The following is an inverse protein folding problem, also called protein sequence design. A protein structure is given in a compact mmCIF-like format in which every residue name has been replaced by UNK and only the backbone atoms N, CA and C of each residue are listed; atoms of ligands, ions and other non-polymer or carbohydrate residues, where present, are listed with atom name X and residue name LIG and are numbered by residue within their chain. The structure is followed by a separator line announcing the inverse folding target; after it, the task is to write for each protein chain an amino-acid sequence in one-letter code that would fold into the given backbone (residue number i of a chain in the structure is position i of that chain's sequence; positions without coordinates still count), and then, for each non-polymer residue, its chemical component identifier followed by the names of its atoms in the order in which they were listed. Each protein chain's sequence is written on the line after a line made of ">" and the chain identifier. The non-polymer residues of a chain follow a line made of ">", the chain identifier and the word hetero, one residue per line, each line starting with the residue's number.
data_IF_624401714431
#
_entry.id   IF_624401714431
#
_cell.length_a   1.000
_cell.length_b   1.000
_cell.length_c   1.000
_cell.angle_alpha   90.00
_cell.angle_beta   90.00
_cell.angle_gamma   90.00
#
_symmetry.space_group_name_H-M   'P 1'
#
loop_
_entity.id
_entity.type
_entity.pdbx_description
1 polymer ?
#
# COMPACT_ATOMS: atom_id res chain seq x y z
N UNK A 1 -15.75 -17.60 -20.16
CA UNK A 1 -15.13 -17.60 -19.01
C UNK A 1 -14.31 -16.16 -18.99
N UNK A 2 -14.85 -15.40 -17.94
CA UNK A 2 -13.79 -14.12 -18.16
C UNK A 2 -12.48 -14.65 -18.22
N UNK A 3 -11.46 -13.81 -18.83
CA UNK A 3 -10.24 -13.79 -18.86
C UNK A 3 -9.41 -13.20 -17.91
N UNK A 4 -10.27 -12.71 -16.99
CA UNK A 4 -9.36 -11.77 -15.47
C UNK A 4 -9.65 -12.81 -14.32
N UNK A 5 -8.36 -13.33 -14.01
CA UNK A 5 -8.38 -14.07 -12.65
C UNK A 5 -8.95 -13.58 -11.54
N UNK A 6 -9.79 -13.80 -10.64
CA UNK A 6 -10.40 -13.49 -9.39
C UNK A 6 -9.89 -13.27 -8.19
N UNK A 7 -9.65 -12.36 -7.67
CA UNK A 7 -8.26 -12.30 -6.47
C UNK A 7 -9.07 -12.23 -4.90
N UNK A 8 -10.45 -12.04 -5.25
CA UNK A 8 -11.63 -11.91 -4.50
C UNK A 8 -12.75 -12.12 -4.66
N UNK A 9 -13.70 -12.41 -3.98
CA UNK A 9 -15.44 -12.79 -4.45
C UNK A 9 -15.78 -11.27 -4.54
N UNK A 10 -16.21 -10.92 -5.63
CA UNK A 10 -16.80 -9.94 -6.06
C UNK A 10 -18.14 -9.90 -5.40
N UNK A 11 -18.58 -7.98 -5.71
CA UNK A 11 -20.20 -7.73 -4.81
C UNK A 11 -20.94 -8.62 -6.12
N UNK A 12 -22.30 -8.85 -5.38
CA UNK A 12 -23.32 -9.24 -6.49
C UNK A 12 -24.10 -8.04 -6.79
N UNK A 13 -23.50 -7.23 -7.54
CA UNK A 13 -23.77 -6.38 -8.66
C UNK A 13 -22.28 -5.62 -9.22
N UNK A 14 -22.73 -5.06 -10.01
CA UNK A 14 -21.42 -4.20 -10.83
C UNK A 14 -21.37 -2.67 -10.66
N UNK A 15 -20.50 -2.16 -10.70
CA UNK A 15 -19.64 -1.23 -10.51
C UNK A 15 -19.72 -0.18 -11.56
N UNK A 16 -20.44 0.88 -11.82
CA UNK A 16 -20.30 1.54 -12.81
C UNK A 16 -19.75 2.78 -12.60
N UNK A 17 -20.49 3.78 -11.92
CA UNK A 17 -19.84 5.12 -11.35
C UNK A 17 -19.86 5.51 -9.57
N UNK A 18 -18.99 6.56 -9.58
CA UNK A 18 -19.14 6.34 -7.59
C UNK A 18 -18.79 8.37 -7.70
N UNK A 19 -19.47 8.77 -6.37
CA UNK A 19 -19.17 9.98 -6.22
C UNK A 19 -19.46 10.02 -4.40
N UNK A 20 -18.01 10.66 -3.99
CA UNK A 20 -17.98 11.00 -2.50
C UNK A 20 -18.07 9.45 -1.85
N UNK A 21 -18.95 9.47 -1.00
CA UNK A 21 -18.95 8.09 -0.34
C UNK A 21 -20.53 6.77 -0.85
N UNK A 22 -20.50 7.12 -2.29
CA UNK A 22 -21.60 6.64 -3.13
C UNK A 22 -20.71 5.76 -3.95
N UNK A 23 -21.40 4.57 -4.23
CA UNK A 23 -21.36 3.89 -5.43
C UNK A 23 -22.79 3.41 -6.26
N UNK A 24 -22.55 3.35 -7.12
CA UNK A 24 -23.76 3.15 -8.17
C UNK A 24 -23.80 2.36 -9.32
N UNK A 25 -24.74 1.40 -9.35
CA UNK A 25 -25.11 -0.20 -10.73
C UNK A 25 -25.38 0.77 -12.19
N UNK A 26 -25.43 -0.06 -12.83
CA UNK A 26 -25.96 0.39 -14.43
C UNK A 26 -27.69 1.00 -13.98
N UNK A 27 -28.28 0.54 -13.35
CA UNK A 27 -29.98 0.78 -13.41
C UNK A 27 -29.71 1.88 -12.45
N UNK A 28 -28.76 2.17 -12.00
CA UNK A 28 -28.37 3.88 -10.75
C UNK A 28 -28.98 3.58 -9.84
N UNK A 29 -29.17 2.35 -9.30
CA UNK A 29 -29.28 1.70 -8.05
C UNK A 29 -27.61 2.07 -6.92
N UNK A 30 -28.07 2.78 -6.04
CA UNK A 30 -26.54 3.24 -4.91
C UNK A 30 -26.28 2.29 -3.89
N UNK A 31 -25.22 2.60 -3.23
CA UNK A 31 -24.56 1.85 -1.56
C UNK A 31 -24.28 2.46 -0.85
N UNK A 32 -23.86 3.48 0.10
CA UNK A 32 -23.04 3.64 0.70
C UNK A 32 -21.63 2.54 0.85
N UNK A 33 -20.71 3.58 0.31
CA UNK A 33 -19.38 2.84 0.44
C UNK A 33 -18.24 2.88 1.66
N UNK A 34 -18.71 1.84 2.87
CA UNK A 34 -18.56 1.91 4.29
C UNK A 34 -16.63 0.95 3.97
N UNK A 35 -16.73 0.48 3.27
CA UNK A 35 -15.27 -0.26 2.92
C UNK A 35 -14.10 0.47 2.45
N UNK A 36 -14.13 1.53 1.83
CA UNK A 36 -13.29 2.29 0.37
C UNK A 36 -12.40 1.65 -0.40
N UNK A 37 -12.60 0.23 -0.96
CA UNK A 37 -11.87 -0.26 -1.30
C UNK A 37 -10.54 -0.57 -0.88
N UNK A 38 -10.81 -0.99 0.58
CA UNK A 38 -9.32 -1.53 1.48
C UNK A 38 -8.79 -0.34 2.09
N UNK A 39 -9.68 0.34 2.33
CA UNK A 39 -9.26 1.87 3.10
C UNK A 39 -9.07 3.20 1.77
N UNK A 40 -8.32 2.59 0.82
CA UNK A 40 -8.06 3.05 -0.22
C UNK A 40 -8.47 4.45 -0.81
N UNK A 41 -9.98 4.53 -0.32
CA UNK A 41 -10.48 5.85 -0.96
C UNK A 41 -11.57 6.67 0.12
N UNK A 42 -9.72 7.34 0.48
CA UNK A 42 -9.96 8.10 2.02
C UNK A 42 -10.61 9.67 1.64
N UNK A 43 -10.51 10.25 0.50
CA UNK A 43 -10.96 11.34 -0.05
C UNK A 43 -12.24 11.11 -0.61
N UNK A 44 -13.54 10.30 -0.63
CA UNK A 44 -14.49 9.65 -1.16
C UNK A 44 -13.88 9.75 -2.71
N UNK A 45 -14.89 9.02 -3.82
CA UNK A 45 -15.02 8.74 -4.85
C UNK A 45 -14.93 9.82 -5.65
N UNK A 46 -13.97 10.08 -6.74
CA UNK A 46 -14.26 11.05 -7.52
C UNK A 46 -14.00 12.41 -7.20
N UNK A 47 -13.41 12.46 -5.79
CA UNK A 47 -13.65 14.00 -5.14
C UNK A 47 -12.67 15.02 -5.92
N UNK A 48 -13.54 16.47 -6.37
CA UNK A 48 -13.30 17.25 -7.23
C UNK A 48 -12.16 17.30 -7.62
N UNK A 49 -11.07 18.12 -6.31
CA UNK A 49 -9.69 18.19 -6.29
C UNK A 49 -9.06 17.21 -6.67
N UNK A 50 -9.25 16.05 -6.52
CA UNK A 50 -8.17 14.95 -6.79
C UNK A 50 -8.33 14.49 -8.79
N UNK A 51 -9.39 14.56 -8.94
CA UNK A 51 -9.59 14.57 -10.49
C UNK A 51 -8.85 15.26 -11.46
N UNK A 52 -9.21 17.05 -10.95
CA UNK A 52 -8.56 18.34 -11.29
C UNK A 52 -7.31 17.94 -11.59
N UNK A 53 -6.33 17.95 -10.33
CA UNK A 53 -4.88 17.50 -10.22
C UNK A 53 -4.44 16.47 -11.06
N UNK A 54 -5.21 15.31 -11.14
CA UNK A 54 -4.80 14.26 -12.28
C UNK A 54 -5.05 14.90 -13.59
N UNK A 55 -5.97 15.15 -14.32
CA UNK A 55 -6.36 15.80 -15.45
C UNK A 55 -5.40 16.46 -15.71
N UNK A 56 -5.00 18.00 -14.44
CA UNK A 56 -4.02 19.16 -15.27
C UNK A 56 -2.78 18.04 -15.04
N UNK A 57 -2.11 16.97 -14.74
CA UNK A 57 -1.36 16.71 -14.96
C UNK A 57 -0.59 15.76 -15.93
N UNK A 58 -1.58 14.72 -16.16
CA UNK A 58 -1.56 14.27 -17.05
C UNK A 58 -1.51 14.91 -18.44
N UNK A 59 -2.46 15.98 -18.58
CA UNK A 59 -2.33 16.97 -20.31
C UNK A 59 -0.72 17.23 -20.59
N UNK A 60 -0.16 17.29 -19.46
CA UNK A 60 1.41 17.95 -19.14
C UNK A 60 2.68 16.91 -19.54
N UNK A 61 2.87 16.20 -18.58
CA UNK A 61 2.98 14.61 -18.29
C UNK A 61 2.40 13.71 -17.34
N UNK A 62 2.14 12.37 -18.10
CA UNK A 62 1.91 11.44 -17.46
C UNK A 62 2.85 10.63 -16.58
N UNK A 63 3.80 10.03 -17.26
CA UNK A 63 5.12 9.12 -16.45
C UNK A 63 6.21 9.96 -17.05
N UNK A 64 7.55 9.79 -16.69
CA UNK A 64 8.96 9.34 -17.02
C UNK A 64 9.14 9.20 -15.85
N UNK A 65 10.57 8.25 -16.10
CA UNK A 65 11.26 7.62 -14.95
C UNK A 65 11.88 8.59 -14.09
N UNK A 66 12.70 7.89 -13.14
CA UNK A 66 13.37 8.53 -12.07
C UNK A 66 14.31 9.57 -12.40
N UNK A 67 15.04 9.19 -13.74
CA UNK A 67 16.03 9.33 -14.20
C UNK A 67 16.06 11.51 -14.57
N UNK A 68 14.59 11.71 -14.76
CA UNK A 68 14.04 12.71 -15.18
C UNK A 68 13.54 13.86 -13.76
N UNK A 69 14.00 15.00 -13.73
CA UNK A 69 13.81 15.89 -13.02
C UNK A 69 12.53 16.39 -13.25
N UNK A 70 11.82 16.75 -11.86
CA UNK A 70 10.13 16.64 -12.06
C UNK A 70 9.57 17.30 -10.54
N UNK A 71 9.44 18.89 -10.88
CA UNK A 71 9.36 19.77 -9.82
C UNK A 71 8.12 19.57 -8.79
N UNK A 72 6.94 18.80 -9.41
CA UNK A 72 5.97 18.38 -8.39
C UNK A 72 6.19 16.93 -7.82
N UNK A 73 7.27 16.17 -7.93
CA UNK A 73 7.53 15.19 -7.24
C UNK A 73 8.51 15.96 -5.85
N UNK A 74 9.03 16.81 -5.90
CA UNK A 74 9.76 17.64 -4.95
C UNK A 74 8.81 18.47 -3.98
N UNK A 75 7.81 18.87 -4.84
CA UNK A 75 6.88 19.79 -4.14
C UNK A 75 5.95 18.38 -2.92
N UNK A 76 6.03 17.37 -3.68
CA UNK A 76 5.21 16.60 -2.57
C UNK A 76 6.06 15.49 -1.87
N UNK A 77 7.40 15.59 -2.08
CA UNK A 77 8.32 15.33 -0.95
C UNK A 77 8.42 15.79 0.09
N UNK A 78 8.35 17.51 0.13
CA UNK A 78 8.96 18.09 0.64
C UNK A 78 7.23 18.09 1.64
N UNK A 79 6.50 18.37 1.53
CA UNK A 79 5.14 18.10 2.11
C UNK A 79 4.98 16.96 2.86
N UNK A 80 5.33 15.92 2.22
CA UNK A 80 5.57 14.79 3.43
C UNK A 80 6.53 14.87 4.16
N UNK A 81 7.97 15.18 3.90
CA UNK A 81 9.27 15.40 5.11
C UNK A 81 8.43 16.07 6.49
N UNK A 82 7.62 17.44 5.66
CA UNK A 82 6.97 18.66 6.95
C UNK A 82 6.25 17.66 7.46
N UNK A 83 4.85 17.05 7.10
CA UNK A 83 3.88 16.11 7.84
C UNK A 83 4.96 15.22 8.67
N UNK A 84 5.71 14.74 8.03
CA UNK A 84 6.31 13.70 9.24
C UNK A 84 8.02 14.60 10.45
N UNK A 85 7.19 15.68 10.35
CA UNK A 85 8.44 16.03 11.17
C UNK A 85 8.27 15.94 12.38
N UNK A 86 9.67 15.73 13.58
CA UNK A 86 9.78 15.17 14.31
C UNK A 86 9.73 13.88 15.08
N UNK A 87 9.73 12.97 13.26
CA UNK A 87 9.77 11.93 13.64
C UNK A 87 11.08 11.25 13.16
N UNK A 88 12.34 12.12 12.39
CA UNK A 88 13.07 11.62 11.99
C UNK A 88 13.83 11.39 10.96
N UNK A 89 12.32 11.28 10.67
CA UNK A 89 11.86 10.73 8.59
C UNK A 89 11.77 12.12 7.75
N UNK A 90 13.40 12.67 7.09
CA UNK A 90 13.48 13.61 6.44
C UNK A 90 13.68 13.49 5.06
N UNK A 91 13.36 12.14 4.54
CA UNK A 91 13.72 11.74 3.01
C UNK A 91 12.59 10.58 2.30
N UNK A 92 11.84 10.74 0.97
CA UNK A 92 11.09 10.13 0.51
C UNK A 92 11.38 9.36 -0.78
N UNK A 93 10.77 8.04 -0.55
CA UNK A 93 11.09 7.18 -1.70
C UNK A 93 9.49 6.85 -2.25
N UNK A 94 9.11 7.23 -3.29
CA UNK A 94 7.84 7.24 -4.23
C UNK A 94 8.09 5.51 -4.72
N UNK A 95 6.49 5.15 -4.40
CA UNK A 95 6.71 3.67 -5.02
C UNK A 95 5.16 3.33 -5.40
N UNK A 96 4.46 2.59 -6.42
CA UNK A 96 3.19 2.17 -6.56
C UNK A 96 2.27 1.46 -5.10
N UNK A 97 2.64 1.17 -4.79
CA UNK A 97 1.79 -0.03 -3.42
C UNK A 97 2.46 -0.20 -1.77
N UNK A 98 1.75 -0.27 -1.51
CA UNK A 98 1.83 -0.62 -0.07
C UNK A 98 3.00 -2.05 0.16
N UNK A 99 3.03 -2.64 -0.76
CA UNK A 99 3.66 -4.20 -0.81
C UNK A 99 5.57 -3.49 -1.28
N UNK A 100 5.34 -2.64 -2.46
CA UNK A 100 6.94 -1.86 -2.73
C UNK A 100 7.21 -1.03 -1.58
N UNK A 101 6.51 -0.39 -1.13
CA UNK A 101 7.19 0.46 0.35
C UNK A 101 7.68 -0.46 1.61
N UNK A 102 7.08 -1.16 1.68
CA UNK A 102 7.28 -2.68 2.64
C UNK A 102 8.59 -3.21 2.24
N UNK A 103 8.53 -3.35 0.92
CA UNK A 103 9.91 -4.15 0.51
C UNK A 103 11.11 -3.47 0.75
N UNK A 104 11.24 -2.38 0.22
CA UNK A 104 12.17 -1.24 0.08
C UNK A 104 12.31 -1.00 1.52
N UNK A 105 11.47 -0.64 2.66
CA UNK A 105 11.97 -0.43 4.01
C UNK A 105 12.50 -1.42 4.45
N UNK A 106 12.37 -2.77 4.39
CA UNK A 106 12.90 -3.99 4.81
C UNK A 106 14.48 -3.88 4.36
N UNK A 107 14.23 -3.60 2.85
CA UNK A 107 15.82 -3.77 2.29
C UNK A 107 16.56 -2.58 2.60
N UNK A 108 15.62 -1.71 3.10
CA UNK A 108 16.93 -0.17 3.87
C UNK A 108 17.05 -0.98 5.09
N UNK A 109 16.70 -1.56 6.43
CA UNK A 109 16.89 -2.07 7.37
C UNK A 109 17.61 -2.84 7.38
N UNK A 110 17.72 -4.39 6.55
CA UNK A 110 18.83 -5.10 6.21
C UNK A 110 19.88 -4.16 6.04
N UNK A 111 19.96 -3.69 5.11
CA UNK A 111 21.57 -3.03 4.19
C UNK A 111 21.99 -2.01 5.42
N UNK A 112 21.44 -1.04 5.40
CA UNK A 112 21.96 -0.49 7.33
C UNK A 112 22.22 -1.02 8.13
N UNK A 113 21.70 -2.01 8.97
CA UNK A 113 21.64 -2.68 10.59
C UNK A 113 22.78 -3.89 9.99
N UNK A 114 23.06 -4.08 8.68
CA UNK A 114 23.88 -5.02 8.85
C UNK A 114 23.58 -6.74 8.90
N UNK A 115 22.53 -6.44 9.60
CA UNK A 115 21.67 -7.77 10.55
C UNK A 115 20.62 -8.97 9.51
N UNK A 116 20.54 -9.82 9.23
CA UNK A 116 19.71 -11.01 8.70
C UNK A 116 18.07 -11.30 9.03
N UNK A 117 17.72 -11.04 10.56
CA UNK A 117 16.82 -11.43 10.58
C UNK A 117 15.81 -10.60 10.64
N UNK A 118 14.56 -10.69 10.47
CA UNK A 118 13.74 -10.07 10.63
C UNK A 118 12.62 -9.99 11.81
N UNK A 119 12.01 -9.13 12.24
CA UNK A 119 10.99 -9.83 13.16
C UNK A 119 9.56 -9.23 12.84
N UNK A 120 8.34 -9.46 12.97
CA UNK A 120 7.23 -9.37 12.86
C UNK A 120 6.22 -9.82 14.44
N UNK A 121 5.05 -9.09 13.59
CA UNK A 121 3.81 -9.46 14.93
C UNK A 121 3.02 -10.19 14.14
N UNK A 122 2.27 -11.31 14.74
CA UNK A 122 1.23 -11.62 15.03
C UNK A 122 -0.08 -11.54 14.36
N UNK A 123 -0.59 -11.32 13.26
CA UNK A 123 -1.61 -11.14 12.91
C UNK A 123 -1.25 -9.63 12.23
N UNK A 124 -0.10 -9.18 11.68
CA UNK A 124 0.50 -8.28 10.75
C UNK A 124 0.25 -8.50 9.31
N UNK A 125 -0.09 -7.37 8.57
CA UNK A 125 -0.03 -7.32 7.04
C UNK A 125 0.88 -6.74 6.70
N UNK A 126 1.74 -7.42 5.39
CA UNK A 126 2.49 -6.63 4.98
C UNK A 126 2.72 -6.16 3.25
N UNK A 127 2.14 -7.54 2.34
CA UNK A 127 1.61 -7.60 1.36
C UNK A 127 1.77 -8.75 1.10
N UNK A 128 2.41 -8.92 -0.33
CA UNK A 128 2.39 -10.12 -1.18
C UNK A 128 3.52 -10.20 -2.26
N UNK A 129 4.20 -9.49 -1.90
CA UNK A 129 5.69 -9.72 -2.63
C UNK A 129 6.85 -10.07 -1.92
N UNK A 130 7.54 -10.90 -2.11
CA UNK A 130 8.29 -11.55 -1.29
C UNK A 130 8.96 -11.41 0.17
N UNK A 131 9.43 -10.37 0.22
CA UNK A 131 10.07 -10.24 1.18
C UNK A 131 9.10 -9.55 2.32
N UNK A 132 7.44 -8.48 1.92
CA UNK A 132 7.03 -8.55 3.41
C UNK A 132 6.09 -9.54 2.92
N UNK A 133 5.60 -10.80 2.17
CA UNK A 133 5.09 -11.97 2.29
C UNK A 133 5.73 -12.75 3.56
N UNK A 134 7.31 -12.75 3.64
CA UNK A 134 7.99 -13.18 5.08
C UNK A 134 7.60 -12.98 6.13
N UNK A 135 7.40 -11.25 6.36
CA UNK A 135 6.46 -10.51 7.45
C UNK A 135 5.00 -11.00 7.87
N UNK A 136 4.29 -11.26 6.92
CA UNK A 136 2.81 -11.10 6.69
C UNK A 136 2.18 -12.51 7.51
N UNK A 137 1.42 -12.02 8.26
CA UNK A 137 0.93 -13.66 9.47
C UNK A 137 -0.47 -13.62 8.71
N UNK A 138 -0.07 -14.68 7.72
CA UNK A 138 -1.49 -15.32 6.65
C UNK A 138 -0.74 -16.78 6.26
N UNK A 139 -0.93 -17.83 7.11
CA UNK A 139 -0.31 -18.77 6.79
C UNK A 139 -0.81 -19.78 5.37
N UNK A 140 -2.29 -19.22 4.89
CA UNK A 140 -3.05 -19.76 3.41
C UNK A 140 -2.34 -18.60 2.56
N UNK A 141 -1.48 -17.56 2.43
CA UNK A 141 -1.21 -17.07 1.30
C UNK A 141 0.48 -17.24 1.40
N UNK A 142 1.27 -17.40 2.77
CA UNK A 142 2.44 -17.59 2.89
C UNK A 142 3.23 -18.95 2.84
N UNK A 143 2.32 -19.87 3.32
CA UNK A 143 2.99 -21.80 3.34
C UNK A 143 3.36 -21.71 1.58
N UNK A 144 2.57 -21.67 0.53
CA UNK A 144 2.77 -21.96 -0.73
C UNK A 144 3.99 -21.37 -0.94
N UNK A 145 5.02 -20.90 -0.66
CA UNK A 145 6.25 -19.82 -0.35
C UNK A 145 7.52 -20.27 0.49
N UNK A 146 6.87 -20.80 1.46
CA UNK A 146 7.59 -20.78 2.79
C UNK A 146 9.00 -21.03 2.52
N UNK A 147 9.58 -22.13 1.68
CA UNK A 147 10.79 -22.41 1.47
C UNK A 147 12.00 -21.48 0.14
N UNK A 148 11.08 -20.46 0.03
CA UNK A 148 11.39 -19.04 -0.80
C UNK A 148 11.66 -17.82 0.19
N UNK A 149 11.07 -17.99 1.32
CA UNK A 149 11.10 -17.08 2.33
C UNK A 149 12.11 -16.65 3.19
N UNK A 150 13.08 -15.74 3.61
CA UNK A 150 13.63 -15.56 4.82
C UNK A 150 13.36 -15.48 6.37
N UNK A 151 14.04 -16.25 7.10
CA UNK A 151 14.37 -16.48 8.17
C UNK A 151 13.53 -15.54 9.09
N UNK A 152 12.05 -15.29 9.67
CA UNK A 152 11.88 -14.57 10.31
C UNK A 152 11.18 -14.94 11.80
N UNK A 153 11.33 -14.34 12.85
CA UNK A 153 10.95 -14.43 13.98
C UNK A 153 9.30 -13.88 14.43
N UNK A 154 8.54 -14.41 14.21
CA UNK A 154 7.19 -13.77 14.73
C UNK A 154 6.68 -13.74 16.35
N UNK A 155 6.06 -12.79 16.59
CA UNK A 155 6.28 -12.33 18.18
C UNK A 155 4.61 -12.15 18.38
N UNK A 156 4.40 -12.17 19.48
CA UNK A 156 2.70 -11.99 19.97
C UNK A 156 2.59 -10.51 19.66
N UNK A 157 1.89 -10.02 19.23
CA UNK A 157 1.36 -8.56 19.69
C UNK A 157 0.83 -8.07 20.19
N UNK A 158 1.92 -6.89 21.04
CA UNK A 158 1.06 -6.21 22.68
C UNK A 158 1.97 -6.75 23.18
N UNK A 159 3.15 -7.58 22.99
CA UNK A 159 3.96 -8.55 24.07
C UNK A 159 5.31 -7.66 24.00
N UNK A 160 5.44 -6.88 25.11
CA UNK A 160 6.60 -6.14 24.81
C UNK A 160 7.97 -7.16 25.56
N UNK A 161 7.25 -7.97 26.57
CA UNK A 161 8.72 -8.55 27.35
C UNK A 161 9.16 -9.78 26.14
N UNK A 162 8.19 -10.20 24.96
CA UNK A 162 8.65 -10.86 24.54
C UNK A 162 9.73 -10.29 22.80
N UNK A 163 9.87 -8.80 23.50
CA UNK A 163 11.31 -7.69 22.71
C UNK A 163 12.39 -7.85 23.00
N UNK A 164 12.57 -8.51 24.63
CA UNK A 164 13.92 -8.44 25.30
C UNK A 164 14.39 -9.88 24.97
N UNK A 165 13.84 -10.89 24.37
CA UNK A 165 14.41 -12.20 24.22
C UNK A 165 14.94 -12.64 22.94
#
# INVERSE_FOLDING_TARGET
>A
MSALLSGYKPFPFELDHASGDRLYDPSGQSWYDYYGGHCVASTGHCHPQVVAAIEQQARRLLFYSTAGEMSIRHRAADALAAFADGTGCSRVFFINSGAEANENALKLALKLSGRRKLVCFQGGWHGRSLLPLAVTDDPSIRGPFADLLPEVIALPWNDSEALEN
#
